data_IF_258933458519
#
_entry.id   IF_258933458519
#
_cell.length_a   1.000
_cell.length_b   1.000
_cell.length_c   1.000
_cell.angle_alpha   90.00
_cell.angle_beta   90.00
_cell.angle_gamma   90.00
#
_symmetry.space_group_name_H-M   'P 1'
#
loop_
_entity.id
_entity.type
_entity.pdbx_description
1 polymer ?
#
# COMPACT_ATOMS: atom_id res chain seq x y z
N UNK A 1 4.78 13.27 21.18
CA UNK A 1 4.54 12.75 19.91
C UNK A 1 3.51 12.91 19.12
N UNK A 2 2.97 13.33 18.70
CA UNK A 2 1.16 13.21 17.85
C UNK A 2 1.31 12.22 16.95
N UNK A 3 0.58 11.20 17.18
CA UNK A 3 0.74 10.74 16.20
C UNK A 3 -0.45 10.84 14.96
N UNK A 4 0.40 11.22 13.96
CA UNK A 4 -0.33 12.09 12.93
C UNK A 4 -1.39 11.17 12.16
N UNK A 5 -2.56 10.96 12.70
CA UNK A 5 -3.60 10.43 11.90
C UNK A 5 -3.93 10.57 10.39
N UNK A 6 -4.30 10.18 9.60
CA UNK A 6 -4.61 10.40 8.43
C UNK A 6 -5.96 11.34 8.23
N UNK A 7 -6.60 10.75 8.91
CA UNK A 7 -7.98 12.00 9.16
C UNK A 7 -7.71 13.47 9.70
N UNK A 8 -6.46 13.85 10.66
CA UNK A 8 -6.47 14.60 10.98
C UNK A 8 -5.20 15.49 9.76
N UNK A 9 -5.14 14.56 9.31
CA UNK A 9 -4.14 15.41 7.92
C UNK A 9 -5.02 15.69 6.96
N UNK A 10 -5.86 15.25 6.46
CA UNK A 10 -6.98 15.42 5.46
C UNK A 10 -7.74 16.52 6.39
N UNK A 11 -8.56 16.82 7.65
CA UNK A 11 -8.84 17.69 8.00
C UNK A 11 -7.98 19.48 8.19
N UNK A 12 -6.63 18.91 8.28
CA UNK A 12 -5.72 20.28 8.25
C UNK A 12 -6.00 20.40 6.50
N UNK A 13 -5.64 19.46 5.79
CA UNK A 13 -5.93 20.19 4.13
C UNK A 13 -6.98 20.98 4.13
N UNK A 14 -8.26 20.30 4.31
CA UNK A 14 -9.45 20.91 4.33
C UNK A 14 -9.85 21.97 4.82
N UNK A 15 -9.41 22.54 5.57
CA UNK A 15 -9.82 23.75 6.51
C UNK A 15 -8.64 24.86 6.07
N UNK A 16 -7.18 24.71 5.79
CA UNK A 16 -6.83 25.24 4.69
C UNK A 16 -6.99 25.28 3.36
N UNK A 17 -7.52 24.69 2.51
CA UNK A 17 -8.28 24.96 1.48
C UNK A 17 -9.39 25.91 1.59
N UNK A 18 -10.53 25.53 2.57
CA UNK A 18 -11.53 26.40 2.99
C UNK A 18 -10.72 27.88 3.19
N UNK A 19 -10.05 28.50 4.32
CA UNK A 19 -9.37 29.18 4.20
C UNK A 19 -8.62 30.18 3.14
N UNK A 20 -7.89 29.60 2.34
CA UNK A 20 -7.12 30.36 0.69
C UNK A 20 -8.60 30.34 0.50
N UNK A 21 -9.45 29.85 0.22
CA UNK A 21 -10.68 29.92 -1.34
C UNK A 21 -11.33 31.16 -0.77
N UNK A 22 -11.84 30.92 0.51
CA UNK A 22 -12.79 31.97 1.07
C UNK A 22 -12.14 33.18 1.54
N UNK A 23 -11.16 33.25 2.15
CA UNK A 23 -10.03 34.55 1.93
C UNK A 23 -9.98 35.26 0.07
N UNK A 24 -9.91 34.39 -0.52
CA UNK A 24 -9.85 35.13 -1.57
C UNK A 24 -11.10 35.35 -2.40
N UNK A 25 -12.12 34.69 -1.94
CA UNK A 25 -13.57 35.02 -2.48
C UNK A 25 -13.42 36.46 -1.65
N UNK A 26 -13.43 36.65 -0.55
CA UNK A 26 -13.82 37.74 0.03
C UNK A 26 -12.55 38.93 -0.16
N UNK A 27 -11.61 38.73 -0.83
CA UNK A 27 -10.74 39.78 -1.01
C UNK A 27 -11.10 40.02 -2.74
N UNK A 28 -11.80 39.59 -3.60
CA UNK A 28 -12.18 39.50 -4.88
C UNK A 28 -13.36 40.40 -4.67
N UNK A 29 -14.52 39.81 -4.07
CA UNK A 29 -15.46 40.55 -3.54
C UNK A 29 -15.63 41.82 -3.30
N UNK A 30 -15.08 42.45 -2.11
CA UNK A 30 -14.17 43.79 -1.44
C UNK A 30 -12.95 44.43 -2.39
N UNK A 31 -12.33 44.08 -2.88
CA UNK A 31 -11.02 45.30 -3.54
C UNK A 31 -11.22 45.06 -4.98
N UNK A 32 -11.63 44.37 -5.81
CA UNK A 32 -11.85 44.44 -7.46
C UNK A 32 -13.05 44.95 -7.42
N UNK A 33 -12.95 45.78 -8.62
CA UNK A 33 -13.91 46.42 -9.55
C UNK A 33 -13.98 45.38 -11.12
N UNK A 34 -14.00 43.95 -10.98
CA UNK A 34 -14.20 42.94 -11.76
C UNK A 34 -15.72 43.03 -12.18
N UNK A 35 -16.10 42.86 -13.21
CA UNK A 35 -17.33 42.81 -13.47
C UNK A 35 -18.16 41.18 -13.93
N UNK A 36 -17.75 40.39 -13.06
CA UNK A 36 -18.44 39.23 -12.28
C UNK A 36 -17.56 38.86 -11.20
N UNK A 37 -17.38 40.03 -9.88
CA UNK A 37 -17.35 39.64 -8.56
C UNK A 37 -18.01 38.80 -8.33
N UNK A 38 -20.03 39.35 -8.54
CA UNK A 38 -20.72 38.80 -8.00
C UNK A 38 -20.94 36.85 -7.99
N UNK A 39 -20.00 36.28 -8.75
CA UNK A 39 -19.95 34.66 -8.93
C UNK A 39 -18.51 34.55 -8.46
N UNK A 40 -17.79 34.97 -7.37
CA UNK A 40 -16.62 34.54 -6.81
C UNK A 40 -16.76 33.76 -5.84
N UNK A 41 -18.33 33.81 -5.46
CA UNK A 41 -18.12 33.02 -4.06
C UNK A 41 -19.06 31.37 -4.84
N UNK A 42 -19.18 31.44 -5.94
CA UNK A 42 -19.63 29.95 -6.71
C UNK A 42 -18.31 29.60 -7.22
N UNK A 43 -17.38 30.03 -7.57
CA UNK A 43 -16.38 30.21 -8.14
C UNK A 43 -15.27 29.22 -7.27
N UNK A 44 -15.58 29.99 -5.88
CA UNK A 44 -14.90 29.48 -4.49
C UNK A 44 -15.40 27.76 -4.11
N UNK A 45 -17.27 27.56 -4.22
CA UNK A 45 -17.63 26.22 -4.12
C UNK A 45 -16.95 25.31 -4.97
N UNK A 46 -16.80 25.66 -6.41
CA UNK A 46 -16.71 24.76 -6.82
C UNK A 46 -15.19 24.61 -7.12
N UNK A 47 -14.24 24.82 -6.69
CA UNK A 47 -13.01 24.94 -6.57
C UNK A 47 -12.70 24.25 -5.05
N UNK A 48 -13.40 24.36 -4.15
CA UNK A 48 -13.27 23.71 -2.48
C UNK A 48 -13.56 22.22 -3.20
N UNK A 49 -14.63 21.88 -3.89
CA UNK A 49 -15.25 20.62 -4.23
C UNK A 49 -13.85 19.77 -5.15
N UNK A 50 -13.57 20.47 -5.88
CA UNK A 50 -12.38 19.80 -6.82
C UNK A 50 -11.31 19.42 -6.01
N UNK A 51 -11.02 20.53 -5.15
CA UNK A 51 -9.90 20.33 -4.25
C UNK A 51 -10.20 19.53 -3.00
N UNK A 52 -11.25 19.09 -2.66
CA UNK A 52 -11.48 17.87 -1.90
C UNK A 52 -11.39 16.77 -2.32
N UNK A 53 -11.76 16.67 -3.93
CA UNK A 53 -11.74 15.19 -4.65
C UNK A 53 -10.11 15.44 -5.13
N UNK A 54 -9.23 16.24 -5.15
CA UNK A 54 -7.72 15.46 -5.53
C UNK A 54 -6.91 15.35 -4.08
N UNK A 55 -7.36 15.95 -2.85
CA UNK A 55 -7.13 15.47 -1.62
C UNK A 55 -7.38 14.14 -0.97
N UNK A 56 -8.24 13.65 -1.37
CA UNK A 56 -9.34 12.46 -0.77
C UNK A 56 -7.82 11.29 -2.38
N UNK A 57 -8.31 11.78 -3.80
CA UNK A 57 -7.06 11.21 -4.70
C UNK A 57 -5.72 11.03 -3.88
N UNK A 58 -5.05 11.57 -3.80
CA UNK A 58 -3.87 11.82 -3.43
C UNK A 58 -3.33 11.09 -2.32
N UNK A 59 -4.07 11.92 -1.30
CA UNK A 59 -4.20 11.43 -0.08
C UNK A 59 -4.28 9.77 0.50
N UNK A 60 -5.33 9.47 -0.11
CA UNK A 60 -5.65 7.76 -0.10
C UNK A 60 -5.99 7.19 -1.22
N UNK A 61 -6.32 7.39 -2.38
CA UNK A 61 -7.27 6.44 -3.12
C UNK A 61 -5.72 5.90 -4.03
N UNK A 62 -4.49 6.74 -4.46
CA UNK A 62 -3.48 6.38 -5.10
C UNK A 62 -2.72 5.53 -4.17
N UNK A 63 -2.16 5.80 -2.84
CA UNK A 63 -1.60 4.71 -2.03
C UNK A 63 -1.79 3.43 -1.78
N UNK A 64 -3.53 3.54 -1.64
CA UNK A 64 -4.20 2.18 -1.15
C UNK A 64 -4.22 1.30 -2.64
N UNK A 65 -4.61 1.93 -3.92
CA UNK A 65 -4.43 1.64 -5.15
C UNK A 65 -3.04 0.89 -5.30
N UNK A 66 -1.90 1.28 -4.63
CA UNK A 66 -0.38 0.32 -4.59
C UNK A 66 -0.39 -0.70 -3.84
N UNK A 67 -1.04 -0.67 -2.62
CA UNK A 67 -1.23 -1.40 -1.60
C UNK A 67 -2.10 -2.79 -2.14
N UNK A 68 -3.56 -2.52 -2.97
CA UNK A 68 -4.21 -3.92 -3.52
C UNK A 68 -3.39 -4.08 -5.23
N UNK A 69 -2.69 -3.28 -5.21
CA UNK A 69 -1.97 -3.49 -6.92
C UNK A 69 -1.06 -5.14 -6.32
N UNK A 70 -0.44 -5.00 -5.14
CA UNK A 70 0.76 -5.89 -4.99
C UNK A 70 -0.30 -6.86 -3.94
N UNK A 71 -1.30 -6.48 -3.39
CA UNK A 71 -2.13 -7.70 -2.87
C UNK A 71 -2.54 -8.91 -4.41
N UNK A 72 -2.81 -7.91 -5.25
CA UNK A 72 -3.28 -8.89 -6.59
C UNK A 72 -2.31 -9.71 -6.78
N UNK A 73 -1.20 -9.13 -7.23
CA UNK A 73 0.33 -9.45 -7.66
C UNK A 73 0.19 -10.98 -6.24
N UNK A 74 0.46 -11.11 -5.34
CA UNK A 74 0.64 -12.14 -4.14
C UNK A 74 -0.97 -13.30 -4.25
N UNK A 75 -1.85 -12.41 -4.84
CA UNK A 75 -3.32 -13.35 -5.60
C UNK A 75 -2.88 -14.54 -6.40
N UNK A 76 -2.09 -13.96 -7.63
CA UNK A 76 -1.69 -14.41 -9.37
C UNK A 76 -0.49 -15.36 -9.28
N UNK A 77 -0.16 -15.27 -7.55
CA UNK A 77 1.59 -15.86 -7.56
C UNK A 77 2.42 -15.05 -8.60
N UNK A 78 2.37 -14.07 -8.79
CA UNK A 78 3.05 -13.17 -9.72
C UNK A 78 4.29 -12.62 -8.70
N UNK A 79 5.40 -12.40 -9.50
CA UNK A 79 6.11 -11.60 -8.60
C UNK A 79 5.87 -10.34 -7.60
N UNK A 80 5.91 -10.07 -6.60
CA UNK A 80 5.59 -9.14 -5.46
C UNK A 80 6.95 -8.11 -5.43
N UNK A 81 6.37 -6.82 -5.16
CA UNK A 81 7.52 -5.66 -4.60
C UNK A 81 6.82 -5.55 -3.10
N UNK A 82 8.30 -5.07 -2.45
CA UNK A 82 8.14 -4.59 -1.07
C UNK A 82 7.49 -2.82 -1.28
N UNK A 83 5.97 -3.16 -0.61
CA UNK A 83 5.51 -1.47 -0.95
C UNK A 83 6.74 -0.25 0.47
N UNK A 84 7.21 0.43 -0.40
CA UNK A 84 8.16 1.53 0.22
C UNK A 84 6.75 2.65 0.43
N UNK A 85 6.27 2.94 1.61
CA UNK A 85 6.04 3.78 2.03
C UNK A 85 6.57 4.47 2.82
N UNK A 86 7.30 5.90 2.98
CA UNK A 86 7.40 6.79 3.79
C UNK A 86 6.78 7.34 5.15
N UNK A 87 5.07 6.76 4.74
CA UNK A 87 4.00 7.47 5.55
C UNK A 87 3.81 6.56 6.90
N UNK A 88 3.99 7.58 8.24
CA UNK A 88 3.51 7.01 9.29
C UNK A 88 2.21 6.99 9.54
N UNK A 89 1.42 7.08 8.61
CA UNK A 89 -0.02 7.20 8.75
C UNK A 89 -0.67 5.50 8.64
N UNK A 90 -2.36 5.38 8.47
CA UNK A 90 -2.68 4.27 8.46
C UNK A 90 -2.71 3.45 7.36
N UNK A 91 -2.68 4.36 6.35
CA UNK A 91 -1.60 3.40 5.15
C UNK A 91 -0.22 3.16 4.73
N UNK A 92 0.61 3.71 5.88
CA UNK A 92 1.62 3.73 5.95
C UNK A 92 1.85 2.07 6.53
N UNK A 93 1.26 2.35 7.85
CA UNK A 93 0.97 0.71 8.54
C UNK A 93 0.48 -0.52 7.84
N UNK A 94 -0.64 -0.36 7.34
CA UNK A 94 -1.56 -1.42 5.79
C UNK A 94 0.08 -2.06 4.93
N UNK A 95 0.97 -0.56 4.95
CA UNK A 95 1.93 -1.10 3.65
C UNK A 95 2.96 -2.05 4.86
N UNK A 96 3.33 -1.50 5.89
CA UNK A 96 4.21 -2.47 6.59
C UNK A 96 4.14 -3.92 6.96
N UNK A 97 2.39 -3.85 7.45
CA UNK A 97 1.76 -5.15 7.95
C UNK A 97 2.05 -6.26 6.03
N UNK A 98 1.60 -5.41 5.40
CA UNK A 98 1.61 -6.34 3.75
C UNK A 98 3.41 -6.81 3.69
N UNK A 99 4.26 -5.84 4.11
CA UNK A 99 5.49 -6.37 3.46
C UNK A 99 5.79 -7.86 4.88
N UNK A 100 5.56 -7.74 5.72
CA UNK A 100 5.89 -8.46 6.92
C UNK A 100 5.01 -9.88 6.69
N UNK A 101 3.70 -9.79 6.18
CA UNK A 101 2.89 -10.87 6.05
C UNK A 101 3.98 -11.75 4.79
N UNK A 102 3.99 -10.71 3.68
CA UNK A 102 4.67 -11.28 2.85
C UNK A 102 6.19 -11.87 2.89
N UNK A 103 7.12 -11.26 3.37
CA UNK A 103 8.55 -11.73 4.09
C UNK A 103 8.31 -13.11 4.57
N UNK A 104 7.00 -13.13 5.73
CA UNK A 104 7.40 -14.29 6.58
C UNK A 104 6.42 -15.33 5.44
N UNK A 105 5.73 -15.49 4.31
CA UNK A 105 5.40 -16.01 3.28
C UNK A 105 6.81 -16.69 2.67
N UNK A 106 7.49 -15.83 2.13
CA UNK A 106 8.77 -16.19 1.28
C UNK A 106 9.22 -17.31 2.00
N UNK A 107 9.58 -16.67 3.61
CA UNK A 107 10.06 -17.74 4.58
C UNK A 107 9.57 -18.65 4.91
N UNK A 108 8.65 -19.14 4.84
CA UNK A 108 7.81 -20.50 4.87
C UNK A 108 7.75 -21.08 3.75
N UNK A 109 7.63 -20.47 2.72
CA UNK A 109 7.93 -21.46 1.07
C UNK A 109 9.08 -22.08 1.02
N UNK A 110 10.27 -21.38 1.38
CA UNK A 110 11.88 -21.50 1.12
C UNK A 110 12.38 -22.65 1.79
N UNK A 111 11.57 -22.77 3.44
CA UNK A 111 11.79 -23.72 3.89
C UNK A 111 11.21 -25.05 3.68
N UNK A 112 10.26 -24.46 3.19
CA UNK A 112 9.29 -25.94 2.57
C UNK A 112 9.71 -26.57 1.35
N UNK A 113 10.39 -26.18 1.08
CA UNK A 113 11.21 -26.19 -0.55
C UNK A 113 12.34 -27.00 -0.07
N UNK A 114 12.97 -26.40 1.11
CA UNK A 114 14.37 -27.00 0.90
C UNK A 114 14.21 -28.62 2.27
N UNK A 115 12.74 -28.59 2.93
CA UNK A 115 12.43 -29.73 3.50
C UNK A 115 11.91 -31.15 2.21
N UNK A 116 11.29 -30.29 1.12
CA UNK A 116 11.51 -31.04 -0.11
C UNK A 116 12.49 -31.98 -0.61
N UNK A 117 13.15 -30.98 -0.99
CA UNK A 117 14.76 -31.37 -1.38
C UNK A 117 15.55 -32.18 -1.02
N UNK A 118 15.50 -31.75 0.94
CA UNK A 118 16.06 -33.27 1.47
C UNK A 118 15.16 -34.52 1.97
N UNK A 119 14.01 -34.46 1.68
CA UNK A 119 12.90 -35.43 1.64
C UNK A 119 13.62 -36.37 0.48
N UNK A 120 13.57 -35.53 -0.37
CA UNK A 120 13.68 -36.35 -1.48
C UNK A 120 15.55 -37.02 -1.61
N UNK A 121 16.47 -35.90 -1.21
CA UNK A 121 17.63 -36.94 -0.94
C UNK A 121 17.78 -38.05 -0.31
N UNK A 122 17.18 -37.67 0.60
CA UNK A 122 16.76 -38.98 2.07
C UNK A 122 16.60 -40.22 1.51
N UNK A 123 15.59 -40.03 0.08
CA UNK A 123 14.71 -40.81 -0.39
C UNK A 123 15.60 -42.11 -1.32
N UNK A 124 15.86 -40.69 -1.86
CA UNK A 124 17.21 -41.26 -3.29
C UNK A 124 18.52 -42.23 -2.02
N UNK A 125 18.97 -41.59 -1.37
CA UNK A 125 19.98 -41.98 -0.40
C UNK A 125 19.71 -43.80 0.28
N UNK A 126 18.53 -43.52 0.38
CA UNK A 126 17.74 -45.16 1.18
C UNK A 126 17.71 -45.73 0.03
N UNK A 127 17.49 -45.35 -1.62
CA UNK A 127 17.85 -46.63 -2.33
C UNK A 127 18.35 -46.84 -3.09
N UNK A 128 19.58 -46.25 -3.15
CA UNK A 128 20.85 -46.57 -3.55
C UNK A 128 21.40 -47.57 -2.41
N UNK A 129 21.42 -47.02 -1.08
CA UNK A 129 21.53 -48.38 0.22
C UNK A 129 20.82 -49.84 -0.55
N UNK A 130 19.49 -49.68 -0.89
CA UNK A 130 18.72 -50.59 -0.98
C UNK A 130 19.24 -51.85 -2.29
N UNK A 131 19.52 -50.56 -3.13
CA UNK A 131 20.04 -51.34 -4.43
C UNK A 131 21.46 -52.28 -3.87
N UNK A 132 22.27 -51.57 -3.22
CA UNK A 132 23.82 -51.55 -2.88
C UNK A 132 23.87 -52.85 -1.82
N UNK A 133 22.72 -53.25 -1.06
CA UNK A 133 22.46 -54.04 -0.50
C UNK A 133 22.10 -55.22 -1.30
N UNK A 134 22.87 -56.44 -1.34
CA UNK A 134 22.64 -57.81 -1.89
C UNK A 134 21.29 -58.20 -0.96
N UNK A 135 20.30 -58.55 -1.92
CA UNK A 135 18.99 -59.13 -1.54
C UNK A 135 19.24 -60.42 -0.89
N UNK A 136 20.15 -61.31 -1.31
CA UNK A 136 20.15 -62.70 -0.31
C UNK A 136 21.69 -62.85 0.50
N UNK A 137 21.18 -62.69 1.64
CA UNK A 137 22.13 -63.12 2.46
C UNK A 137 22.37 -64.97 2.52
N UNK A 138 23.24 -65.41 2.18
CA UNK A 138 23.79 -67.05 2.28
C UNK A 138 22.72 -67.28 3.32
N UNK A 139 22.06 -68.43 3.82
CA UNK A 139 21.90 -68.81 4.33
C UNK A 139 22.43 -70.30 4.40
#
# INVERSE_FOLDING_TARGET
MFKRNLKLKIAFWELLLMTILGGAALVITKFTELPYKEYSSYAALIGFFIGTLLIIQISIHSPLRTVLREIKLLLTGKKIHKIYSQKIDEIGILAHFFNELTGSLERIGKKLEEHQRFSTEINLAQKIQSDLLPKEAPG
#
